data_IF_407566469304
#
_entry.id   IF_407566469304
#
_cell.length_a   1.000
_cell.length_b   1.000
_cell.length_c   1.000
_cell.angle_alpha   90.00
_cell.angle_beta   90.00
_cell.angle_gamma   90.00
#
_symmetry.space_group_name_H-M   'P 1'
#
loop_
_entity.id
_entity.type
_entity.pdbx_description
1 polymer ?
#
# COMPACT_ATOMS: atom_id res chain seq x y z
N UNK A 1 11.20 -9.08 -12.14
CA UNK A 1 11.76 -10.18 -12.72
C UNK A 1 12.95 -9.69 -13.60
N UNK A 2 14.24 -10.02 -13.52
CA UNK A 2 15.42 -9.12 -15.05
C UNK A 2 14.44 -9.40 -16.25
N UNK A 3 15.11 -8.63 -17.31
CA UNK A 3 14.45 -9.14 -18.25
C UNK A 3 14.66 -10.45 -18.86
N UNK A 4 15.81 -11.08 -19.31
CA UNK A 4 15.89 -11.78 -19.88
C UNK A 4 15.21 -13.37 -19.09
N UNK A 5 15.22 -12.95 -17.99
CA UNK A 5 14.13 -14.14 -16.62
C UNK A 5 12.51 -14.29 -17.23
N UNK A 6 12.45 -12.83 -17.82
CA UNK A 6 10.72 -12.89 -18.38
C UNK A 6 10.66 -11.49 -19.04
N UNK A 7 10.97 -11.72 -20.57
CA UNK A 7 11.52 -10.89 -21.60
C UNK A 7 9.64 -10.28 -22.19
N UNK A 8 9.01 -9.98 -21.29
CA UNK A 8 7.84 -8.94 -21.38
C UNK A 8 7.90 -8.09 -20.80
N UNK A 9 7.30 -6.54 -21.71
CA UNK A 9 6.48 -5.27 -20.88
C UNK A 9 5.43 -5.59 -20.04
N UNK A 10 5.83 -5.09 -19.01
CA UNK A 10 4.75 -5.01 -17.52
C UNK A 10 3.76 -3.62 -17.81
N UNK A 11 2.68 -3.80 -17.16
CA UNK A 11 1.55 -2.66 -17.45
C UNK A 11 0.69 -3.23 -16.01
N UNK A 12 0.56 -2.07 -14.73
CA UNK A 12 -0.39 -2.48 -14.16
C UNK A 12 -1.18 -1.06 -14.34
N UNK A 13 -2.19 -1.21 -13.91
CA UNK A 13 -3.07 -0.40 -13.93
C UNK A 13 -3.88 -0.78 -12.81
N UNK A 14 -4.29 0.18 -11.48
CA UNK A 14 -5.05 -0.23 -9.97
C UNK A 14 -5.86 0.87 -10.45
N UNK A 15 -7.48 0.40 -10.14
CA UNK A 15 -8.44 1.53 -10.49
C UNK A 15 -9.27 1.23 -9.00
N UNK A 16 -9.28 2.56 -8.12
CA UNK A 16 -9.62 2.70 -7.12
C UNK A 16 -10.91 2.86 -7.16
N UNK A 17 -11.55 1.92 -6.51
CA UNK A 17 -13.76 1.92 -6.70
C UNK A 17 -14.16 1.99 -5.39
N UNK A 18 -13.24 2.14 -4.42
CA UNK A 18 -13.73 2.42 -3.31
C UNK A 18 -12.41 3.20 -2.39
N UNK A 19 -12.61 3.96 -1.64
CA UNK A 19 -11.53 4.98 -0.76
C UNK A 19 -11.98 5.58 0.31
N UNK A 20 -11.43 4.83 1.71
CA UNK A 20 -11.72 5.21 3.01
C UNK A 20 -10.59 5.21 3.84
N UNK A 21 -8.95 5.27 3.22
CA UNK A 21 -7.95 4.81 3.50
C UNK A 21 -7.29 4.77 2.65
N UNK A 22 -6.05 4.49 3.04
CA UNK A 22 -4.82 4.49 1.79
C UNK A 22 -4.90 3.62 0.64
N UNK A 23 -5.90 3.61 -0.29
CA UNK A 23 -5.97 3.20 -1.29
C UNK A 23 -4.45 3.12 -2.32
N UNK A 24 -3.68 3.72 -2.18
CA UNK A 24 -2.30 3.64 -2.24
C UNK A 24 -1.26 2.28 -2.12
N UNK A 25 -1.93 2.00 -0.67
CA UNK A 25 -1.09 0.84 -0.06
C UNK A 25 -2.15 -0.79 -0.62
N UNK A 26 -3.23 -0.31 -0.95
CA UNK A 26 -4.04 -1.44 -1.49
C UNK A 26 -3.93 -1.37 -2.90
N UNK A 27 -3.10 -0.72 -3.41
CA UNK A 27 -2.89 -0.69 -4.77
C UNK A 27 -1.69 -1.76 -5.15
N UNK A 28 -0.42 -1.64 -3.92
CA UNK A 28 0.70 -2.27 -3.78
C UNK A 28 0.25 -3.93 -3.61
N UNK A 29 -0.58 -3.89 -2.45
CA UNK A 29 -1.28 -5.37 -2.50
C UNK A 29 -1.96 -5.98 -3.57
N UNK A 30 -2.78 -5.25 -4.15
CA UNK A 30 -3.43 -5.34 -5.56
C UNK A 30 -2.41 -5.47 -6.95
N UNK A 31 -1.15 -5.26 -6.70
CA UNK A 31 -0.76 -5.02 -7.97
C UNK A 31 0.40 -6.65 -7.74
N UNK A 32 0.72 -7.14 -6.43
CA UNK A 32 1.20 -7.88 -6.05
C UNK A 32 0.54 -9.20 -6.34
N UNK A 33 -0.79 -9.32 -5.86
CA UNK A 33 -1.67 -10.78 -6.77
C UNK A 33 -1.51 -10.27 -8.04
N UNK A 34 -2.40 -9.64 -8.98
CA UNK A 34 -2.25 -9.32 -10.37
C UNK A 34 -0.97 -9.91 -10.60
N UNK A 35 0.18 -10.00 -10.78
CA UNK A 35 1.34 -10.23 -11.21
C UNK A 35 1.35 -11.75 -11.21
N UNK A 36 1.17 -11.72 -9.49
CA UNK A 36 0.95 -13.22 -9.54
C UNK A 36 0.20 -14.18 -10.29
N UNK A 37 -1.19 -13.73 -10.74
CA UNK A 37 -2.33 -14.11 -11.16
C UNK A 37 -1.81 -13.79 -12.96
N UNK A 38 -1.06 -13.42 -13.33
CA UNK A 38 -0.27 -13.01 -14.66
C UNK A 38 0.57 -14.08 -14.84
N UNK A 39 0.99 -14.55 -13.97
CA UNK A 39 2.13 -15.32 -13.94
C UNK A 39 3.54 -14.52 -13.93
N UNK A 40 3.76 -13.82 -13.48
CA UNK A 40 4.98 -12.97 -13.71
C UNK A 40 5.85 -13.67 -12.29
N UNK A 41 7.37 -13.92 -12.77
CA UNK A 41 7.89 -14.62 -11.31
C UNK A 41 8.36 -13.02 -10.86
N UNK A 42 7.69 -12.89 -9.73
CA UNK A 42 7.86 -11.84 -8.44
C UNK A 42 9.02 -12.20 -7.90
N UNK A 43 9.94 -11.61 -7.40
CA UNK A 43 10.91 -12.23 -5.99
C UNK A 43 10.58 -12.85 -4.54
N UNK A 44 9.24 -12.03 -4.61
CA UNK A 44 8.33 -12.40 -3.38
C UNK A 44 6.82 -11.35 -3.55
N UNK A 45 5.67 -11.96 -2.70
CA UNK A 45 5.14 -10.81 -2.37
C UNK A 45 5.17 -9.83 -1.80
N UNK A 46 4.82 -8.53 -1.93
CA UNK A 46 4.86 -7.24 -1.44
C UNK A 46 3.23 -6.78 -0.98
N UNK A 47 3.24 -6.10 -0.06
CA UNK A 47 2.33 -5.40 0.50
C UNK A 47 2.64 -4.60 1.20
N UNK A 48 1.53 -3.47 1.59
CA UNK A 48 1.79 -2.10 2.49
C UNK A 48 0.80 -1.77 3.28
N UNK A 49 0.57 -1.17 4.11
CA UNK A 49 -0.25 -0.50 5.34
C UNK A 49 0.01 1.07 5.43
N UNK A 50 -0.71 1.82 5.87
CA UNK A 50 -1.03 2.96 5.96
C UNK A 50 -1.07 3.41 8.08
N UNK A 51 0.16 3.82 8.62
CA UNK A 51 0.10 4.18 9.96
C UNK A 51 -0.46 5.56 9.94
N UNK A 52 -0.95 5.73 11.14
CA UNK A 52 -1.27 7.37 11.80
C UNK A 52 -0.38 7.43 13.50
N UNK A 53 -0.46 8.92 13.73
CA UNK A 53 -0.43 8.92 15.06
C UNK A 53 -1.22 10.00 15.61
N UNK A 54 -1.36 10.32 16.54
CA UNK A 54 -1.84 11.20 17.78
C UNK A 54 -0.70 11.28 18.71
N UNK A 55 -0.73 12.40 18.85
CA UNK A 55 -0.01 13.21 19.84
C UNK A 55 -0.53 14.56 21.01
N UNK A 56 -1.00 13.99 22.01
CA UNK A 56 -1.22 15.24 22.91
C UNK A 56 -0.41 15.26 23.94
N UNK A 57 0.95 16.61 24.18
CA UNK A 57 1.54 16.96 25.13
C UNK A 57 2.78 15.94 24.85
N UNK A 58 2.59 14.75 25.68
CA UNK A 58 3.99 14.02 26.04
C UNK A 58 3.53 12.39 25.76
N UNK A 59 1.98 12.50 25.45
CA UNK A 59 1.53 11.18 24.99
C UNK A 59 1.86 11.24 23.56
N UNK A 60 1.69 9.81 22.96
CA UNK A 60 1.48 9.45 21.96
C UNK A 60 0.55 8.03 21.53
N UNK A 61 -0.54 8.38 20.44
CA UNK A 61 -0.64 6.94 20.19
C UNK A 61 -0.41 6.38 18.82
N UNK A 62 0.20 5.20 17.93
CA UNK A 62 0.24 4.91 16.99
C UNK A 62 -1.16 4.44 16.44
N UNK A 63 -1.79 4.32 15.27
CA UNK A 63 -2.59 3.42 14.67
C UNK A 63 -2.26 3.27 13.12
N UNK A 64 -2.47 2.19 13.11
CA UNK A 64 -2.69 0.94 11.99
C UNK A 64 -3.85 0.99 11.52
N UNK A 65 -3.51 0.71 10.16
CA UNK A 65 -4.35 0.79 9.01
C UNK A 65 -5.79 2.28 8.77
N UNK A 66 -5.23 3.38 9.12
CA UNK A 66 -6.08 4.09 9.28
C UNK A 66 -6.56 4.88 8.48
N UNK A 67 -7.92 5.47 8.62
CA UNK A 67 -9.19 5.66 8.02
C UNK A 67 -8.91 6.99 7.19
N UNK A 68 -9.64 7.77 6.24
CA UNK A 68 -9.78 8.59 5.81
C UNK A 68 -9.72 10.11 6.86
N UNK A 69 -10.42 9.46 8.02
CA UNK A 69 -10.93 10.91 9.10
C UNK A 69 -9.93 10.74 10.19
N UNK A 70 -9.08 9.69 10.36
CA UNK A 70 -8.04 9.47 11.24
C UNK A 70 -6.36 10.21 10.80
N UNK A 71 -6.42 10.14 9.15
CA UNK A 71 -5.08 10.66 8.28
C UNK A 71 -5.89 12.20 8.82
N UNK A 72 -7.05 12.54 8.20
CA UNK A 72 -7.25 14.69 8.38
C UNK A 72 -7.26 14.96 9.29
N UNK A 73 -7.42 14.12 10.48
CA UNK A 73 -7.54 14.47 11.97
C UNK A 73 -6.23 13.91 13.06
N UNK A 74 -5.02 13.15 12.65
CA UNK A 74 -4.23 12.70 12.58
C UNK A 74 -2.70 13.67 13.18
N UNK A 75 -1.80 13.65 13.42
CA UNK A 75 -0.06 14.21 13.31
C UNK A 75 0.33 14.01 12.40
N UNK A 76 0.11 12.47 11.66
CA UNK A 76 0.80 12.42 10.44
C UNK A 76 0.22 11.37 9.94
N UNK A 77 0.32 10.71 8.63
CA UNK A 77 0.37 9.76 7.99
C UNK A 77 1.39 9.44 7.36
N UNK A 78 1.89 7.78 7.58
CA UNK A 78 3.27 7.15 7.42
C UNK A 78 2.85 6.01 6.76
N UNK A 79 3.41 5.92 5.50
CA UNK A 79 3.07 4.71 4.73
C UNK A 79 4.50 3.93 4.31
N UNK A 80 4.25 2.54 4.83
CA UNK A 80 5.11 1.43 4.50
C UNK A 80 4.95 0.06 3.40
N UNK A 81 5.88 0.07 2.66
CA UNK A 81 5.61 -1.13 1.53
C UNK A 81 6.60 -1.74 1.33
#
# INVERSE_FOLDING_TARGET
PEYDDFPYTIRIVSDVLESNGSSSMATVCGSSLSLMDAGVPIKAPCAGVAMGLIKEGGDVAILTDILGLEDALGDMDFKVA
#
